data_IF_922683025615
#
_entry.id   IF_922683025615
#
_cell.length_a   1.000
_cell.length_b   1.000
_cell.length_c   1.000
_cell.angle_alpha   90.00
_cell.angle_beta   90.00
_cell.angle_gamma   90.00
#
_symmetry.space_group_name_H-M   'P 1'
#
loop_
_entity.id
_entity.type
_entity.pdbx_description
1 polymer ?
#
# COMPACT_ATOMS: atom_id res chain seq x y z
N UNK A 1 -7.07 16.94 -3.30
CA UNK A 1 -7.20 15.71 -3.36
C UNK A 1 -6.91 14.87 -4.17
N UNK A 2 -5.50 13.85 -3.71
CA UNK A 2 -5.52 13.18 -4.59
C UNK A 2 -6.08 12.07 -4.96
N UNK A 3 -5.89 11.51 -4.21
CA UNK A 3 -6.92 10.31 -4.50
C UNK A 3 -7.94 10.20 -3.73
N UNK A 4 -9.31 10.06 -4.47
CA UNK A 4 -10.60 9.93 -3.93
C UNK A 4 -11.40 8.82 -4.31
N UNK A 5 -11.98 7.90 -3.06
CA UNK A 5 -12.81 6.70 -3.34
C UNK A 5 -14.02 7.02 -3.19
N UNK A 6 -14.84 6.87 -4.00
CA UNK A 6 -16.10 6.91 -3.49
C UNK A 6 -17.40 6.34 -3.62
N UNK A 7 -17.97 5.39 -3.02
CA UNK A 7 -19.33 4.42 -2.50
C UNK A 7 -18.75 3.52 -2.95
N UNK A 8 -17.30 3.00 -2.84
CA UNK A 8 -16.72 1.30 -3.69
C UNK A 8 -17.92 0.30 -2.60
N UNK A 9 -17.67 -0.21 -3.71
CA UNK A 9 -18.51 -1.88 -3.60
C UNK A 9 -17.42 -2.76 -4.25
N UNK A 10 -17.27 -3.85 -3.53
CA UNK A 10 -16.34 -5.40 -4.29
C UNK A 10 -16.72 -6.38 -3.40
N UNK A 11 -17.64 -7.27 -4.30
CA UNK A 11 -18.47 -8.67 -4.03
C UNK A 11 -17.31 -9.51 -4.93
N UNK A 12 -17.20 -10.78 -4.26
CA UNK A 12 -16.78 -12.06 -4.64
C UNK A 12 -18.09 -12.84 -4.88
N UNK A 13 -18.40 -13.47 -5.69
CA UNK A 13 -19.56 -13.71 -6.26
C UNK A 13 -21.04 -13.51 -5.38
N UNK A 14 -21.00 -14.23 -3.72
CA UNK A 14 -22.20 -13.87 -3.01
C UNK A 14 -21.70 -12.99 -1.67
N UNK A 15 -20.20 -13.14 -1.56
CA UNK A 15 -19.40 -12.52 -0.46
C UNK A 15 -18.97 -11.14 -1.26
N UNK A 16 -20.10 -9.71 0.08
CA UNK A 16 -19.72 -8.90 -0.03
C UNK A 16 -18.66 -8.25 1.01
N UNK A 17 -17.08 -7.93 0.20
CA UNK A 17 -16.09 -7.53 0.63
C UNK A 17 -15.79 -5.98 1.23
N UNK A 18 -16.52 -4.94 0.62
CA UNK A 18 -16.10 -3.78 0.54
C UNK A 18 -17.97 -3.02 0.58
N UNK A 19 -18.19 -2.34 1.15
CA UNK A 19 -20.24 -1.79 0.76
C UNK A 19 -19.82 -0.31 1.13
N UNK A 20 -20.39 -0.07 -0.20
CA UNK A 20 -20.58 1.52 -0.11
C UNK A 20 -19.22 2.65 0.94
N UNK A 21 -17.95 2.38 0.64
CA UNK A 21 -16.98 2.66 1.25
C UNK A 21 -16.30 4.05 0.36
N UNK A 22 -16.17 5.24 1.41
CA UNK A 22 -15.47 6.14 0.44
C UNK A 22 -14.07 6.68 1.71
N UNK A 23 -13.15 7.05 1.48
CA UNK A 23 -12.19 7.93 1.52
C UNK A 23 -11.54 8.76 0.59
N UNK A 24 -10.59 9.84 1.51
CA UNK A 24 -9.75 10.56 0.57
C UNK A 24 -8.31 10.85 1.28
N UNK A 25 -7.49 10.81 0.35
CA UNK A 25 -5.97 11.17 0.57
C UNK A 25 -5.76 12.33 0.04
N UNK A 26 -5.08 13.89 0.62
CA UNK A 26 -4.19 14.60 -0.13
C UNK A 26 -2.95 14.64 -0.25
N UNK A 27 -2.60 15.60 -1.27
CA UNK A 27 -0.58 15.79 -1.69
C UNK A 27 0.30 15.75 -0.20
N UNK A 28 0.85 14.75 -0.03
CA UNK A 28 2.09 14.82 0.86
C UNK A 28 1.53 14.48 2.42
N UNK A 29 -0.17 13.89 2.19
CA UNK A 29 -0.28 13.30 2.76
C UNK A 29 -0.16 11.56 3.57
N UNK A 30 0.33 11.43 5.60
CA UNK A 30 0.42 9.60 5.35
C UNK A 30 -1.19 9.78 6.04
N UNK A 31 -1.97 9.06 5.39
CA UNK A 31 -2.96 8.16 5.65
C UNK A 31 -2.89 7.37 6.23
N UNK A 32 -3.34 6.93 7.13
CA UNK A 32 -3.94 5.28 7.46
C UNK A 32 -5.18 4.56 7.52
N UNK A 33 -5.40 3.40 7.05
CA UNK A 33 -6.45 2.46 7.52
C UNK A 33 -6.09 1.12 8.23
N UNK A 34 -7.02 1.38 9.51
CA UNK A 34 -6.51 0.22 10.25
C UNK A 34 -8.07 -0.53 10.34
N UNK A 35 -7.56 -1.37 10.81
CA UNK A 35 -9.04 -2.14 11.17
C UNK A 35 -8.66 -3.85 11.29
N UNK A 36 -9.26 -5.01 11.51
CA UNK A 36 -9.34 -6.22 12.24
C UNK A 36 -9.05 -7.10 10.69
N UNK A 37 -7.96 -8.46 10.82
CA UNK A 37 -8.51 -9.34 9.18
C UNK A 37 -9.45 -9.42 9.32
N UNK A 38 -9.98 -9.23 7.60
CA UNK A 38 -10.64 -9.79 7.44
C UNK A 38 -12.01 -8.38 7.11
N UNK A 39 -11.29 -7.63 7.59
CA UNK A 39 -12.03 -6.00 7.58
C UNK A 39 -12.25 -6.06 6.03
N UNK A 40 -11.16 -5.87 4.93
CA UNK A 40 -11.33 -5.79 3.26
C UNK A 40 -10.02 -4.30 2.93
N UNK A 41 -9.02 -4.46 4.15
CA UNK A 41 -7.86 -3.51 3.86
C UNK A 41 -7.35 -3.91 2.51
N UNK A 42 -6.99 -4.91 2.37
CA UNK A 42 -6.44 -5.24 0.85
C UNK A 42 -7.45 -5.16 -0.45
N UNK A 43 -7.99 -6.07 -0.08
CA UNK A 43 -9.55 -5.42 -0.79
C UNK A 43 -9.60 -3.91 -1.72
N UNK A 44 -9.27 -3.09 -0.67
CA UNK A 44 -9.53 -1.85 -1.08
C UNK A 44 -8.24 -1.03 -1.62
N UNK A 45 -7.20 -1.43 -1.22
CA UNK A 45 -6.01 -1.29 -1.88
C UNK A 45 -5.78 -2.05 -3.19
N UNK A 46 -6.13 -3.23 -3.47
CA UNK A 46 -6.24 -4.05 -5.26
C UNK A 46 -7.27 -3.32 -5.81
N UNK A 47 -8.27 -2.83 -4.97
CA UNK A 47 -9.54 -2.20 -5.49
C UNK A 47 -8.93 -0.42 -6.08
N UNK A 48 -8.32 0.01 -5.56
CA UNK A 48 -8.21 1.38 -6.18
C UNK A 48 -6.47 1.24 -7.32
N UNK A 49 -5.61 0.17 -7.12
CA UNK A 49 -4.68 -0.13 -8.11
C UNK A 49 -4.49 -1.05 -9.11
N UNK A 50 -5.88 -0.90 -9.71
CA UNK A 50 -6.98 -2.29 -10.63
C UNK A 50 -6.56 -3.64 -10.46
N UNK A 51 -6.14 -3.84 -9.60
CA UNK A 51 -6.19 -5.45 -9.77
C UNK A 51 -7.22 -6.63 -9.31
N UNK A 52 -8.58 -5.43 -8.25
CA UNK A 52 -9.61 -6.39 -8.48
C UNK A 52 -10.62 -6.67 -10.30
N UNK A 53 -10.24 -5.14 -11.11
CA UNK A 53 -10.70 -5.22 -12.38
C UNK A 53 -9.68 -6.03 -13.30
N UNK A 54 -8.81 -6.70 -12.81
CA UNK A 54 -8.08 -7.33 -13.46
C UNK A 54 -8.11 -9.14 -13.26
N UNK A 55 -8.57 -8.95 -11.77
CA UNK A 55 -8.81 -10.17 -11.14
C UNK A 55 -10.41 -10.76 -11.65
N UNK A 56 -11.25 -10.10 -12.25
CA UNK A 56 -12.58 -9.97 -12.86
C UNK A 56 -12.67 -10.35 -14.22
N UNK A 57 -11.53 -9.88 -14.67
CA UNK A 57 -11.58 -10.52 -16.16
C UNK A 57 -10.95 -11.53 -16.42
N UNK A 58 -9.99 -12.20 -15.35
CA UNK A 58 -9.09 -13.32 -15.19
C UNK A 58 -10.34 -14.38 -15.03
N UNK A 59 -10.79 -14.34 -13.97
CA UNK A 59 -12.11 -15.44 -13.15
C UNK A 59 -13.02 -15.39 -14.49
N UNK A 60 -13.51 -14.34 -15.26
CA UNK A 60 -14.76 -14.37 -16.13
C UNK A 60 -14.25 -15.27 -17.37
N UNK A 61 -12.74 -15.29 -17.28
CA UNK A 61 -12.37 -16.33 -18.38
C UNK A 61 -12.34 -17.59 -18.20
N UNK A 62 -11.92 -18.18 -16.71
CA UNK A 62 -11.25 -19.32 -16.74
C UNK A 62 -12.23 -20.15 -15.21
N UNK A 63 -13.23 -19.62 -14.90
CA UNK A 63 -13.47 -20.26 -13.52
C UNK A 63 -15.09 -20.42 -13.43
N UNK A 64 -15.72 -19.62 -14.18
CA UNK A 64 -16.94 -18.89 -13.80
C UNK A 64 -17.71 -18.18 -12.78
N UNK A 65 -16.81 -17.47 -11.92
CA UNK A 65 -16.86 -16.66 -10.65
C UNK A 65 -17.30 -15.14 -11.14
N UNK A 66 -17.78 -14.22 -10.58
CA UNK A 66 -18.33 -13.69 -10.50
C UNK A 66 -17.97 -12.43 -9.36
N UNK A 67 -16.76 -11.24 -10.18
CA UNK A 67 -16.25 -10.43 -9.24
C UNK A 67 -17.18 -9.00 -9.62
N UNK A 68 -17.81 -8.26 -8.78
CA UNK A 68 -18.11 -6.95 -9.01
C UNK A 68 -17.16 -6.15 -8.06
N UNK A 69 -17.33 -5.04 -9.20
CA UNK A 69 -17.14 -3.89 -8.34
C UNK A 69 -17.60 -2.45 -8.76
N UNK A 70 -18.31 -1.92 -7.72
CA UNK A 70 -19.12 -0.57 -8.54
C UNK A 70 -18.11 0.55 -7.41
N UNK A 71 -18.99 1.71 -7.74
CA UNK A 71 -18.18 3.21 -7.09
C UNK A 71 -17.39 3.78 -8.12
N UNK A 72 -16.32 4.67 -7.47
CA UNK A 72 -15.02 5.57 -8.11
C UNK A 72 -13.88 5.38 -7.75
N UNK A 73 -12.93 5.54 -8.38
CA UNK A 73 -11.51 5.80 -7.61
C UNK A 73 -10.93 6.79 -8.69
N UNK A 74 -10.53 8.08 -8.20
CA UNK A 74 -10.34 9.60 -9.02
C UNK A 74 -8.78 9.20 -8.10
N UNK A 75 -7.82 9.55 -9.12
CA UNK A 75 -6.70 9.95 -8.74
C UNK A 75 -6.02 11.19 -9.59
N UNK A 76 -5.66 12.28 -9.03
CA UNK A 76 -5.42 13.48 -9.99
C UNK A 76 -6.63 13.86 -11.11
N UNK A 77 -7.86 14.02 -10.37
CA UNK A 77 -9.11 14.31 -11.15
C UNK A 77 -9.18 13.55 -12.71
N UNK A 78 -8.42 12.20 -12.45
CA UNK A 78 -8.88 11.27 -13.66
C UNK A 78 -9.35 9.56 -12.99
N UNK A 79 -10.05 9.23 -13.58
CA UNK A 79 -11.04 7.87 -13.69
C UNK A 79 -9.86 6.76 -13.66
N UNK A 80 -9.44 5.83 -12.39
CA UNK A 80 -8.87 5.13 -12.02
C UNK A 80 -9.02 3.44 -12.57
N UNK A 81 -10.84 3.46 -12.05
CA UNK A 81 -11.40 2.44 -12.24
C UNK A 81 -12.04 1.75 -13.63
N UNK A 82 -11.77 2.90 -14.35
CA UNK A 82 -11.57 2.32 -16.38
C UNK A 82 -10.53 2.20 -16.28
N UNK A 83 -9.44 2.25 -16.08
CA UNK A 83 -8.02 1.52 -16.73
C UNK A 83 -7.61 0.88 -16.29
N UNK A 84 -7.09 0.09 -16.81
CA UNK A 84 -5.66 -1.05 -16.24
C UNK A 84 -4.94 -0.70 -15.73
N UNK A 85 -4.42 -1.83 -14.78
CA UNK A 85 -3.52 -1.82 -13.40
C UNK A 85 -2.03 -0.95 -13.77
N UNK A 86 -1.81 -1.57 -14.88
CA UNK A 86 0.12 -1.08 -15.53
C UNK A 86 -0.03 0.51 -15.98
N UNK A 87 -1.84 0.74 -16.25
CA UNK A 87 -1.63 2.30 -17.14
C UNK A 87 -2.00 3.35 -15.32
N UNK A 88 -2.53 2.79 -14.48
CA UNK A 88 -2.22 3.01 -12.98
C UNK A 88 -0.93 3.40 -12.26
N UNK A 89 -0.46 2.39 -12.66
CA UNK A 89 0.84 2.27 -12.52
C UNK A 89 2.30 3.44 -12.82
N UNK A 90 1.72 3.89 -14.31
CA UNK A 90 2.12 4.62 -14.86
C UNK A 90 1.89 6.26 -14.53
N UNK A 91 0.89 6.35 -13.94
CA UNK A 91 0.65 7.53 -13.57
C UNK A 91 0.94 8.06 -12.14
N UNK A 92 1.71 7.48 -11.32
CA UNK A 92 2.29 7.12 -10.20
C UNK A 92 1.80 6.61 -8.89
N UNK A 93 0.57 5.72 -9.34
CA UNK A 93 -0.23 5.11 -8.04
C UNK A 93 0.26 3.70 -8.37
N UNK A 94 1.14 3.34 -6.41
CA UNK A 94 2.03 2.07 -6.63
C UNK A 94 1.49 1.84 -5.71
N UNK A 95 1.74 0.15 -5.85
CA UNK A 95 0.90 -0.68 -4.55
C UNK A 95 2.59 -1.64 -4.05
N UNK A 96 2.57 -1.48 -2.88
CA UNK A 96 3.67 -2.01 -2.16
C UNK A 96 2.57 -3.31 -1.30
N UNK A 97 2.65 -4.69 -2.24
CA UNK A 97 1.61 -5.89 -1.20
C UNK A 97 2.32 -6.35 -0.11
N UNK A 98 1.25 -6.80 0.88
CA UNK A 98 1.55 -7.69 1.91
C UNK A 98 2.81 -9.00 1.57
N UNK A 99 3.80 -9.28 2.46
CA UNK A 99 4.18 -10.80 2.43
C UNK A 99 5.71 -10.36 1.33
N UNK A 100 5.98 -8.84 1.13
CA UNK A 100 7.59 -8.33 0.74
C UNK A 100 7.54 -8.55 -0.57
N UNK A 101 7.37 -10.13 -1.12
CA UNK A 101 7.14 -10.51 -2.34
C UNK A 101 8.64 -10.80 -3.42
N UNK A 102 9.47 -10.50 -2.84
CA UNK A 102 10.94 -10.56 -3.68
C UNK A 102 10.48 -11.32 -4.81
N UNK A 103 11.18 -11.04 -5.67
CA UNK A 103 11.42 -11.87 -7.03
C UNK A 103 13.11 -12.93 -5.93
N UNK A 104 12.47 -13.79 -5.87
CA UNK A 104 13.19 -14.46 -5.18
C UNK A 104 14.94 -15.18 -5.61
N UNK A 105 14.76 -15.68 -6.95
CA UNK A 105 15.81 -15.85 -7.40
C UNK A 105 16.84 -14.59 -8.31
N UNK A 106 16.27 -13.32 -7.76
CA UNK A 106 17.12 -12.29 -8.64
C UNK A 106 17.93 -11.56 -7.39
N UNK A 107 18.86 -10.43 -8.01
CA UNK A 107 19.52 -10.08 -7.08
C UNK A 107 19.30 -8.52 -6.75
N UNK A 108 19.26 -8.08 -5.46
CA UNK A 108 18.75 -6.53 -4.65
C UNK A 108 18.71 -5.90 -5.85
N UNK A 109 19.70 -5.53 -5.88
CA UNK A 109 19.80 -4.86 -7.64
C UNK A 109 19.02 -4.73 -8.80
N UNK A 110 18.65 -6.17 -9.32
CA UNK A 110 17.70 -6.63 -9.92
C UNK A 110 16.48 -6.37 -9.59
N UNK A 111 15.61 -6.86 -8.45
CA UNK A 111 14.48 -6.41 -8.06
C UNK A 111 14.31 -4.91 -8.11
N UNK A 112 15.41 -4.21 -7.74
CA UNK A 112 15.28 -2.65 -7.48
C UNK A 112 15.05 -2.45 -9.21
N UNK A 113 15.71 -3.18 -10.26
CA UNK A 113 15.29 -2.22 -11.63
C UNK A 113 14.04 -2.97 -12.26
N UNK A 114 13.77 -3.80 -11.59
CA UNK A 114 12.44 -4.27 -12.02
C UNK A 114 11.24 -3.49 -11.55
N UNK A 115 11.54 -2.69 -10.31
CA UNK A 115 10.54 -1.71 -9.83
C UNK A 115 10.28 -0.14 -10.65
N UNK A 116 11.80 0.08 -11.72
CA UNK A 116 12.10 0.94 -12.55
C UNK A 116 11.94 0.76 -13.91
N UNK A 117 10.92 -0.74 -14.02
CA UNK A 117 10.63 -1.63 -15.76
C UNK A 117 10.23 -0.34 -16.63
N UNK A 118 9.06 0.31 -15.87
CA UNK A 118 8.02 1.08 -16.94
C UNK A 118 9.15 2.48 -17.10
N UNK A 119 9.91 2.85 -16.47
CA UNK A 119 11.04 3.98 -16.30
C UNK A 119 11.77 4.12 -17.78
N UNK A 120 12.28 4.81 -19.03
CA UNK A 120 12.47 4.56 -20.13
C UNK A 120 13.92 5.57 -19.85
N UNK A 121 13.97 6.67 -19.35
CA UNK A 121 15.51 7.39 -19.03
C UNK A 121 16.22 6.69 -17.75
N UNK A 122 17.65 6.34 -18.41
CA UNK A 122 18.73 5.51 -17.53
C UNK A 122 19.04 6.22 -16.58
N UNK A 123 18.69 7.73 -16.80
CA UNK A 123 19.54 8.83 -15.68
C UNK A 123 18.86 8.43 -14.46
N UNK A 124 17.08 9.19 -14.75
CA UNK A 124 16.12 8.78 -13.74
C UNK A 124 16.33 7.81 -13.22
N UNK A 125 16.56 6.47 -13.41
CA UNK A 125 16.80 5.04 -12.75
C UNK A 125 17.98 5.04 -12.04
N UNK A 126 19.19 5.81 -12.23
CA UNK A 126 19.99 5.67 -11.69
C UNK A 126 19.82 6.72 -10.71
N UNK A 127 19.09 8.08 -10.55
CA UNK A 127 18.71 9.04 -9.60
C UNK A 127 17.81 7.87 -8.35
N UNK A 128 16.93 7.51 -8.85
CA UNK A 128 16.03 6.96 -8.03
C UNK A 128 17.17 5.73 -7.59
N UNK A 129 17.98 5.18 -7.98
CA UNK A 129 18.84 3.92 -7.39
C UNK A 129 19.77 4.50 -6.26
N UNK A 130 20.00 5.65 -6.55
CA UNK A 130 20.63 6.42 -5.78
C UNK A 130 19.84 6.69 -4.22
N UNK A 131 18.83 7.50 -4.44
CA UNK A 131 17.98 7.88 -3.35
C UNK A 131 17.82 6.73 -2.72
N UNK A 132 17.04 5.47 -3.08
CA UNK A 132 16.87 4.36 -2.40
C UNK A 132 17.98 3.81 -1.72
N UNK A 133 19.48 3.78 -1.85
CA UNK A 133 20.74 3.26 -1.25
C UNK A 133 20.80 3.96 -0.34
N UNK A 134 20.61 5.16 -0.13
CA UNK A 134 20.23 6.77 0.55
C UNK A 134 19.59 6.56 1.72
N UNK A 135 18.04 5.97 1.30
CA UNK A 135 17.09 5.28 2.54
C UNK A 135 17.51 4.52 3.19
N UNK A 136 17.95 3.09 2.23
CA UNK A 136 18.15 1.74 2.43
C UNK A 136 19.53 1.63 2.29
N UNK A 137 20.96 2.11 2.81
CA UNK A 137 22.22 0.85 2.87
C UNK A 137 22.70 0.01 3.13
N UNK A 138 21.69 -0.59 3.67
CA UNK A 138 21.73 -2.50 3.32
C UNK A 138 21.32 -2.36 1.96
N UNK A 139 20.52 -2.59 1.36
CA UNK A 139 20.30 -2.53 -0.27
C UNK A 139 21.86 -2.81 -0.55
N UNK A 140 22.06 -1.16 -0.49
CA UNK A 140 23.29 -0.96 -1.57
C UNK A 140 24.70 -2.17 -1.16
N UNK A 141 24.99 -2.20 0.03
CA UNK A 141 25.91 -3.51 0.69
C UNK A 141 25.48 -5.01 0.41
N UNK A 142 24.49 -5.25 -0.27
CA UNK A 142 24.01 -6.35 -0.36
C UNK A 142 23.49 -6.90 -1.91
N UNK A 143 23.79 -5.66 -3.03
CA UNK A 143 22.91 -5.55 -4.41
C UNK A 143 23.36 -6.52 -4.97
N UNK A 144 24.68 -7.51 -4.54
CA UNK A 144 24.43 -8.35 -5.63
C UNK A 144 24.14 -9.51 -4.85
N UNK A 145 23.53 -9.65 -3.55
CA UNK A 145 23.02 -10.72 -3.11
C UNK A 145 21.98 -11.56 -3.54
N UNK A 146 21.24 -12.32 -3.66
CA UNK A 146 19.76 -12.99 -3.94
C UNK A 146 19.05 -12.46 -2.76
N UNK A 147 17.95 -12.03 -3.62
CA UNK A 147 17.16 -11.82 -2.44
C UNK A 147 16.26 -12.70 -1.44
N UNK A 148 16.48 -13.81 -1.98
CA UNK A 148 15.65 -14.87 -1.11
C UNK A 148 16.45 -15.11 0.09
N UNK A 149 17.49 -15.04 0.09
CA UNK A 149 18.80 -14.66 1.39
C UNK A 149 18.37 -13.66 2.58
N UNK A 150 17.85 -13.18 1.86
CA UNK A 150 17.71 -11.81 3.00
C UNK A 150 16.66 -11.70 4.07
N UNK A 151 17.30 -11.34 5.43
CA UNK A 151 16.47 -11.31 6.34
C UNK A 151 15.01 -10.82 6.44
N UNK A 152 13.85 -10.81 6.97
CA UNK A 152 12.65 -10.50 6.60
C UNK A 152 12.67 -9.20 6.77
N UNK A 153 13.56 -8.27 7.70
CA UNK A 153 13.45 -6.66 7.48
C UNK A 153 14.05 -6.17 6.21
N UNK A 154 15.46 -6.85 5.73
CA UNK A 154 15.94 -6.26 4.33
C UNK A 154 15.14 -6.62 3.39
N UNK A 155 14.17 -7.54 3.55
CA UNK A 155 13.26 -8.26 2.21
C UNK A 155 11.78 -7.13 2.30
N UNK A 156 11.24 -6.48 3.55
CA UNK A 156 11.02 -5.29 3.50
C UNK A 156 11.27 -3.95 3.04
N UNK A 157 12.25 -3.70 3.45
CA UNK A 157 12.81 -2.36 2.88
C UNK A 157 13.47 -2.96 1.41
N UNK A 158 13.79 -4.00 0.85
CA UNK A 158 13.83 -3.99 -1.01
C UNK A 158 12.49 -3.88 -1.64
N UNK A 159 11.32 -4.23 -0.78
CA UNK A 159 9.48 -4.27 -1.33
C UNK A 159 9.48 -2.82 -1.25
N UNK A 160 9.71 -1.91 -0.01
CA UNK A 160 9.66 -0.44 -0.20
C UNK A 160 10.95 0.35 -1.39
N UNK A 161 11.78 -0.11 -1.47
CA UNK A 161 12.79 0.59 -2.23
C UNK A 161 12.23 0.16 -3.62
N UNK A 162 12.03 -1.28 -3.86
CA UNK A 162 11.22 -1.08 -5.07
C UNK A 162 10.11 -0.74 -5.80
N UNK A 163 9.26 -0.24 -4.75
CA UNK A 163 8.20 0.82 -5.18
C UNK A 163 8.32 1.70 -5.22
N UNK A 164 9.51 2.38 -4.98
CA UNK A 164 10.67 3.46 -4.78
C UNK A 164 10.70 4.22 -6.12
N UNK A 165 11.45 3.00 -6.70
CA UNK A 165 11.93 2.84 -8.29
C UNK A 165 11.18 3.73 -9.43
N UNK A 166 9.69 2.88 -8.90
CA UNK A 166 8.73 3.46 -9.82
C UNK A 166 8.47 5.08 -9.88
N UNK A 167 9.25 6.23 -9.02
CA UNK A 167 8.39 6.97 -8.63
C UNK A 167 7.42 7.48 -8.24
N UNK A 168 6.73 7.22 -7.01
CA UNK A 168 5.17 7.18 -6.87
C UNK A 168 5.15 8.68 -6.43
N UNK A 169 3.81 8.83 -7.05
CA UNK A 169 2.86 9.96 -6.65
C UNK A 169 2.25 9.76 -5.33
N UNK A 170 1.88 8.42 -5.24
CA UNK A 170 0.71 8.12 -3.89
C UNK A 170 1.72 6.33 -3.58
N UNK A 171 2.07 6.06 -2.76
CA UNK A 171 2.36 4.51 -2.52
C UNK A 171 1.25 3.77 -1.71
N UNK A 172 0.71 2.83 -1.73
CA UNK A 172 -0.01 2.26 -0.88
C UNK A 172 0.90 0.77 -0.35
N UNK A 173 0.84 1.05 0.78
CA UNK A 173 1.39 -0.15 1.64
C UNK A 173 0.54 -0.71 2.14
N UNK A 174 0.65 -2.18 1.95
CA UNK A 174 -0.21 -3.25 2.36
C UNK A 174 0.55 -4.21 4.03
N UNK A 175 0.43 -3.73 5.20
CA UNK A 175 0.88 -3.96 6.70
C UNK A 175 2.46 -4.86 6.25
N UNK A 176 3.15 -3.47 6.18
CA UNK A 176 4.75 -3.69 6.19
C UNK A 176 5.31 -4.21 7.37
N UNK A 177 4.55 -4.27 8.48
CA UNK A 177 5.28 -4.93 9.43
C UNK A 177 4.91 -6.36 10.20
N UNK A 178 3.74 -7.00 8.94
CA UNK A 178 3.26 -8.23 9.51
C UNK A 178 4.40 -9.42 9.30
N UNK A 179 5.16 -9.85 10.55
CA UNK A 179 5.97 -11.12 10.32
C UNK A 179 7.15 -10.38 10.61
N UNK A 180 7.67 -9.30 11.22
CA UNK A 180 8.53 -8.81 11.64
C UNK A 180 8.78 -8.78 13.37
N UNK A 181 10.02 -9.11 13.67
CA UNK A 181 10.21 -8.43 15.52
C UNK A 181 10.08 -6.79 15.48
N UNK A 182 9.80 -6.93 16.94
CA UNK A 182 9.20 -5.57 17.53
C UNK A 182 10.53 -4.30 16.90
N UNK A 183 11.22 -4.57 16.96
CA UNK A 183 12.81 -3.77 16.68
C UNK A 183 12.94 -3.51 15.36
N UNK A 184 12.60 -4.25 14.04
CA UNK A 184 12.20 -4.01 13.04
C UNK A 184 10.65 -3.52 12.58
N UNK A 185 9.93 -3.73 13.23
CA UNK A 185 8.96 -2.73 12.92
C UNK A 185 8.83 -1.56 13.02
N UNK A 186 9.45 -1.27 14.37
CA UNK A 186 10.09 0.45 14.19
C UNK A 186 10.89 0.93 13.31
N UNK A 187 11.73 0.42 13.10
CA UNK A 187 12.53 0.33 11.88
C UNK A 187 11.51 1.11 10.83
N UNK A 188 11.27 -0.25 10.28
CA UNK A 188 10.20 -0.16 8.72
C UNK A 188 9.11 1.37 9.00
N UNK A 189 9.01 1.57 10.11
CA UNK A 189 7.86 2.76 10.29
C UNK A 189 8.37 3.88 10.06
N UNK A 190 9.96 4.01 11.11
CA UNK A 190 10.92 5.24 10.40
C UNK A 190 11.29 5.00 9.09
N UNK A 191 11.11 4.20 8.60
CA UNK A 191 11.76 4.21 6.96
C UNK A 191 10.53 4.96 6.12
N UNK A 192 9.23 4.47 6.44
CA UNK A 192 7.45 4.75 5.96
C UNK A 192 7.34 6.84 6.42
N UNK A 193 7.86 7.12 7.21
CA UNK A 193 8.06 8.59 7.85
C UNK A 193 9.39 9.11 6.98
N UNK A 194 10.26 8.74 6.78
CA UNK A 194 11.54 9.60 6.40
C UNK A 194 11.14 9.17 4.41
N UNK A 195 10.09 8.53 4.04
CA UNK A 195 9.44 8.44 2.44
C UNK A 195 8.11 9.22 2.56
N UNK A 196 7.61 9.45 3.17
CA UNK A 196 6.93 10.58 3.63
C UNK A 196 7.29 11.50 3.08
N UNK A 197 8.56 12.27 3.72
CA UNK A 197 9.18 13.58 4.15
C UNK A 197 9.90 13.70 2.73
N UNK A 198 10.22 12.88 1.78
CA UNK A 198 10.65 12.63 0.25
C UNK A 198 9.24 13.58 -0.19
N UNK A 199 8.17 14.27 0.35
CA UNK A 199 6.85 14.40 -0.53
C UNK A 199 6.48 13.36 -1.11
N UNK A 200 6.51 11.97 -0.76
CA UNK A 200 5.16 10.79 -1.51
C UNK A 200 4.11 11.09 -0.59
N UNK A 201 3.11 11.03 -1.27
CA UNK A 201 1.83 10.59 -0.43
C UNK A 201 1.87 9.20 -0.01
N UNK A 202 1.06 8.83 1.08
CA UNK A 202 1.14 7.23 2.07
C UNK A 202 0.02 7.19 1.70
N UNK A 203 -0.86 5.80 1.65
CA UNK A 203 -2.03 5.38 2.18
C UNK A 203 -1.45 3.77 3.00
N UNK A 204 -1.36 3.63 4.36
CA UNK A 204 -0.55 2.92 5.00
C UNK A 204 -1.84 1.88 5.26
N UNK A 205 -1.72 0.49 5.05
CA UNK A 205 -2.69 -0.06 5.61
C UNK A 205 -2.10 -1.08 6.76
N UNK A 206 -2.45 -1.08 8.05
CA UNK A 206 -1.86 -1.58 9.11
C UNK A 206 -2.73 -2.60 10.48
N UNK A 207 -2.50 -3.18 11.20
CA UNK A 207 -3.20 -3.85 12.21
C UNK A 207 -2.70 -3.10 13.46
N UNK A 208 -1.30 -2.34 13.67
CA UNK A 208 -0.54 -2.15 14.92
C UNK A 208 -0.69 -0.90 15.10
N UNK A 209 -2.20 -0.13 15.72
CA UNK A 209 -2.43 0.73 15.84
C UNK A 209 -1.83 1.86 16.52
N UNK A 210 -1.47 1.39 17.58
CA UNK A 210 -0.65 2.02 18.59
C UNK A 210 0.60 2.64 18.20
N UNK A 211 0.96 2.63 16.52
CA UNK A 211 2.27 3.14 16.01
C UNK A 211 1.43 3.95 14.95
N UNK A 212 1.08 3.29 14.37
CA UNK A 212 0.13 3.98 12.96
C UNK A 212 -0.48 5.19 13.63
N UNK A 213 -1.02 5.65 14.55
CA UNK A 213 -2.29 7.16 15.13
C UNK A 213 -1.01 7.74 15.11
N UNK A 214 0.02 7.57 15.37
CA UNK A 214 1.41 8.52 15.89
C UNK A 214 1.55 9.09 14.56
N UNK A 215 2.07 8.76 13.76
CA UNK A 215 2.53 8.79 12.08
C UNK A 215 1.71 9.08 11.14
N UNK A 216 0.37 8.95 11.21
CA UNK A 216 -0.23 9.18 10.52
C UNK A 216 -1.10 10.24 10.54
N UNK A 217 -1.14 11.37 9.90
CA UNK A 217 -2.08 12.86 9.76
C UNK A 217 -3.61 12.65 10.04
N UNK A 218 -4.29 11.31 9.70
CA UNK A 218 -5.67 11.22 9.27
C UNK A 218 -5.49 9.69 9.29
N UNK A 219 -6.42 9.31 9.66
CA UNK A 219 -6.82 7.73 10.16
C UNK A 219 -8.24 7.09 9.57
N UNK A 220 -8.11 5.68 8.87
CA UNK A 220 -9.89 5.89 8.97
C UNK A 220 -9.35 4.54 9.60
N UNK A 221 -10.99 3.76 9.87
CA UNK A 221 -10.89 2.57 10.78
C UNK A 221 -11.93 1.62 9.63
N UNK A 222 -11.83 0.67 9.36
CA UNK A 222 -12.88 -0.37 8.51
C UNK A 222 -12.90 -1.45 9.50
N UNK A 223 -14.18 -2.00 9.51
CA UNK A 223 -14.93 -2.94 9.93
C UNK A 223 -15.83 -3.30 8.89
N UNK A 224 -15.67 -4.87 8.48
CA UNK A 224 -16.61 -5.27 8.01
C UNK A 224 -16.82 -4.69 6.51
N UNK A 225 -16.33 -4.42 5.85
CA UNK A 225 -16.00 -3.13 4.49
C UNK A 225 -16.65 -1.81 4.97
N UNK A 226 -16.92 -1.68 5.77
CA UNK A 226 -17.38 -0.22 5.59
C UNK A 226 -16.40 0.61 6.77
N UNK A 227 -15.88 1.99 6.40
CA UNK A 227 -15.15 3.12 7.25
C UNK A 227 -16.04 3.59 8.49
N UNK A 228 -16.06 3.23 9.69
CA UNK A 228 -16.79 3.32 10.71
C UNK A 228 -16.44 4.86 11.57
N UNK A 229 -15.02 4.88 11.37
CA UNK A 229 -14.69 6.21 12.35
C UNK A 229 -13.41 6.89 11.24
N UNK A 230 -13.35 8.22 11.04
CA UNK A 230 -12.23 8.63 10.35
C UNK A 230 -11.70 9.81 11.21
N UNK A 231 -10.42 10.29 11.80
CA UNK A 231 -10.20 11.38 12.60
C UNK A 231 -8.33 11.31 12.57
N UNK A 232 -8.06 12.01 13.76
CA UNK A 232 -6.61 11.98 14.36
C UNK A 232 -6.47 10.78 15.05
N UNK A 233 -5.06 10.06 15.22
CA UNK A 233 -4.82 8.99 16.12
C UNK A 233 -5.70 9.38 17.47
N UNK A 234 -5.03 10.66 18.19
CA UNK A 234 -5.75 11.24 19.66
C UNK A 234 -7.35 10.63 19.64
N UNK A 235 -7.94 11.48 18.20
CA UNK A 235 -9.62 11.86 18.24
C UNK A 235 -10.07 10.17 18.81
N UNK A 236 -9.63 9.53 17.80
CA UNK A 236 -10.03 7.95 17.72
C UNK A 236 -9.39 7.20 18.89
N UNK A 237 -8.48 7.30 19.51
CA UNK A 237 -8.53 7.17 20.79
C UNK A 237 -9.03 7.22 22.14
N UNK A 238 -9.93 8.44 21.75
CA UNK A 238 -10.46 8.92 23.34
C UNK A 238 -12.14 8.33 22.77
N UNK A 239 -12.35 7.80 21.84
CA UNK A 239 -13.63 7.07 21.80
C UNK A 239 -13.45 5.83 22.72
N UNK A 240 -13.79 5.42 23.79
CA UNK A 240 -13.74 4.14 24.07
C UNK A 240 -14.60 2.91 23.60
N UNK A 241 -15.81 3.20 23.02
CA UNK A 241 -16.35 1.99 22.13
C UNK A 241 -15.53 1.67 21.21
N UNK A 242 -14.86 2.50 20.07
CA UNK A 242 -13.96 2.67 18.82
C UNK A 242 -13.07 1.59 19.59
N UNK A 243 -12.12 2.18 20.54
CA UNK A 243 -11.08 1.31 21.24
C UNK A 243 -11.05 -0.20 21.39
N UNK A 244 -12.50 -0.17 22.92
CA UNK A 244 -12.42 -1.68 22.60
C UNK A 244 -12.90 -2.59 22.05
N UNK A 245 -13.88 -2.12 20.93
CA UNK A 245 -14.77 -3.05 20.01
C UNK A 245 -13.63 -3.33 18.94
N UNK A 246 -13.06 -2.31 18.23
CA UNK A 246 -12.79 -2.42 16.83
C UNK A 246 -11.09 -1.79 16.74
N UNK A 247 -10.07 -1.75 17.79
CA UNK A 247 -8.69 -1.35 17.43
C UNK A 247 -7.92 -2.55 18.47
N UNK A 248 -8.65 -3.34 19.64
CA UNK A 248 -8.37 -4.32 20.14
C UNK A 248 -7.83 -3.51 21.76
N UNK A 249 -7.97 -2.28 21.97
CA UNK A 249 -7.04 -1.48 23.08
C UNK A 249 -7.73 -1.69 24.68
#
# INVERSE_FOLDING_TARGET
MLLEVAKLKVCYDKAMILNDLSIGVEREELVSLVGPNGAGKSTLLRAITGLVAWEREITRRSTGGDVTIEGTVTFEGERMDLIPAHEIVKRGLIHCPERRRPFREMTVIDNLYAGAYLLIEKKKVQDNLEKVYQLFPVLQKRSNQVSGTLSGGEQQMLALGRALMSRPKLMCIDEPSTGLAPILRKHVFEKIVEIRNLGITLLLVEQEVSTVFKIASRNYVLSSGKIIAEGTGEQLLQDEVLRKTYLGL
#
